data_IF_992398319676
#
_entry.id   IF_992398319676
#
_cell.length_a   1.000
_cell.length_b   1.000
_cell.length_c   1.000
_cell.angle_alpha   90.00
_cell.angle_beta   90.00
_cell.angle_gamma   90.00
#
_symmetry.space_group_name_H-M   'P 1'
#
loop_
_entity.id
_entity.type
_entity.pdbx_description
1 polymer ?
#
# COMPACT_ATOMS: atom_id res chain seq x y z
N UNK A 1 27.72 -14.93 11.24
CA UNK A 1 27.19 -14.69 9.62
C UNK A 1 26.50 -14.31 9.14
N UNK A 2 25.53 -13.04 9.10
CA UNK A 2 24.45 -12.26 9.12
C UNK A 2 25.11 -11.46 7.46
N UNK A 3 26.07 -11.40 7.05
CA UNK A 3 26.68 -10.54 5.67
C UNK A 3 26.31 -10.91 4.86
N UNK A 4 26.16 -12.58 4.11
CA UNK A 4 25.55 -13.02 3.37
C UNK A 4 23.61 -12.78 2.85
N UNK A 5 23.01 -12.50 4.09
CA UNK A 5 21.71 -12.26 3.99
C UNK A 5 21.01 -10.89 3.66
N UNK A 6 21.85 -9.88 3.59
CA UNK A 6 21.63 -8.44 3.42
C UNK A 6 21.81 -8.69 2.43
N UNK A 7 22.77 -8.92 1.25
CA UNK A 7 22.98 -8.76 0.06
C UNK A 7 22.40 -9.21 -1.06
N UNK A 8 21.90 -10.80 -0.32
CA UNK A 8 20.49 -11.31 -1.41
C UNK A 8 18.96 -10.35 -1.02
N UNK A 9 18.89 -10.27 -0.17
CA UNK A 9 17.47 -9.50 0.53
C UNK A 9 17.58 -8.37 -0.74
N UNK A 10 18.97 -7.38 -0.53
CA UNK A 10 18.59 -6.06 -1.07
C UNK A 10 18.32 -6.27 -3.01
N UNK A 11 19.23 -7.44 -3.39
CA UNK A 11 19.25 -7.67 -4.46
C UNK A 11 17.65 -8.28 -4.95
N UNK A 12 17.26 -8.85 -3.99
CA UNK A 12 15.60 -9.73 -3.87
C UNK A 12 14.14 -8.36 -4.08
N UNK A 13 14.85 -7.32 -3.60
CA UNK A 13 13.83 -6.33 -3.29
C UNK A 13 13.76 -5.45 -4.93
N UNK A 14 15.08 -5.29 -5.08
CA UNK A 14 15.68 -4.96 -6.41
C UNK A 14 14.71 -5.94 -7.72
N UNK A 15 14.44 -6.95 -7.83
CA UNK A 15 14.33 -7.85 -8.63
C UNK A 15 12.94 -8.18 -8.15
N UNK A 16 12.09 -7.70 -7.73
CA UNK A 16 10.52 -8.36 -6.87
C UNK A 16 10.10 -6.95 -7.41
N UNK A 17 10.67 -5.72 -7.44
CA UNK A 17 10.70 -4.45 -7.65
C UNK A 17 10.33 -4.47 -9.25
N UNK A 18 11.78 -5.03 -10.21
CA UNK A 18 11.58 -5.11 -11.84
C UNK A 18 10.78 -5.81 -12.08
N UNK A 19 10.60 -6.61 -11.29
CA UNK A 19 9.23 -7.88 -11.63
C UNK A 19 7.59 -7.28 -11.51
N UNK A 20 7.63 -6.50 -10.98
CA UNK A 20 6.27 -5.91 -10.63
C UNK A 20 6.05 -5.07 -12.10
N UNK A 21 6.98 -4.30 -12.06
CA UNK A 21 7.06 -2.58 -13.63
C UNK A 21 6.96 -4.23 -14.84
N UNK A 22 7.51 -5.06 -15.00
CA UNK A 22 7.72 -5.82 -16.27
C UNK A 22 6.27 -6.52 -16.36
N UNK A 23 5.67 -7.04 -15.03
CA UNK A 23 4.59 -8.36 -15.00
C UNK A 23 3.30 -7.93 -14.78
N UNK A 24 3.46 -7.02 -13.73
CA UNK A 24 2.06 -6.29 -12.93
C UNK A 24 1.68 -7.70 -12.31
N UNK A 25 0.07 -7.43 -11.44
CA UNK A 25 -0.30 -8.50 -11.27
C UNK A 25 -0.87 -9.28 -12.02
N UNK A 26 -0.52 -11.01 -12.01
CA UNK A 26 -1.18 -11.88 -12.59
C UNK A 26 -2.58 -12.09 -12.50
N UNK A 27 -3.35 -11.73 -13.79
CA UNK A 27 -4.99 -11.62 -13.64
C UNK A 27 -5.71 -12.70 -13.33
N UNK A 28 -5.00 -14.15 -12.73
CA UNK A 28 -5.41 -15.33 -12.57
C UNK A 28 -4.43 -15.72 -11.63
N UNK A 29 -5.34 -16.66 -10.56
CA UNK A 29 -4.25 -17.19 -9.30
C UNK A 29 -3.41 -16.84 -8.68
N UNK A 30 -3.72 -14.97 -8.51
CA UNK A 30 -3.08 -14.09 -7.73
C UNK A 30 -2.40 -15.31 -6.32
N UNK A 31 -1.71 -14.90 -6.06
CA UNK A 31 -1.16 -15.66 -4.48
C UNK A 31 -2.05 -14.84 -3.08
N UNK A 32 -1.92 -13.46 -3.37
CA UNK A 32 -3.18 -13.03 -2.31
C UNK A 32 -4.34 -13.02 -2.93
N UNK A 33 -5.32 -13.47 -3.76
CA UNK A 33 -6.42 -14.37 -3.62
C UNK A 33 -6.94 -15.84 -3.47
N UNK A 34 -5.20 -16.75 -3.36
CA UNK A 34 -5.38 -17.89 -2.77
C UNK A 34 -5.57 -17.24 -1.55
N UNK A 35 -4.76 -16.72 -1.11
CA UNK A 35 -4.74 -16.20 0.70
C UNK A 35 -6.23 -16.19 1.24
N UNK A 36 -6.54 -14.98 0.39
CA UNK A 36 -7.89 -14.03 0.75
C UNK A 36 -9.45 -15.73 0.58
N UNK A 37 -9.13 -16.24 -0.28
CA UNK A 37 -9.58 -17.70 -0.28
C UNK A 37 -9.96 -18.62 0.89
N UNK A 38 -8.70 -18.82 1.39
CA UNK A 38 -8.46 -19.05 2.28
C UNK A 38 -8.78 -18.54 3.78
N UNK A 39 -9.18 -17.02 3.61
CA UNK A 39 -9.00 -16.53 4.97
C UNK A 39 -10.87 -16.85 5.02
N UNK A 40 -11.48 -16.46 3.83
CA UNK A 40 -12.61 -16.16 3.70
C UNK A 40 -13.38 -17.47 4.05
N UNK A 41 -12.30 -18.64 3.78
CA UNK A 41 -13.09 -20.29 4.23
C UNK A 41 -13.15 -20.43 5.44
N UNK A 42 -11.73 -20.10 6.14
CA UNK A 42 -11.92 -20.20 7.52
C UNK A 42 -13.12 -19.33 8.36
N UNK A 43 -13.16 -18.37 7.81
CA UNK A 43 -14.43 -17.13 7.95
C UNK A 43 -15.22 -17.91 8.52
N UNK A 44 -15.78 -19.12 7.72
CA UNK A 44 -16.79 -19.88 7.80
C UNK A 44 -17.12 -20.84 9.08
N UNK A 45 -16.17 -20.72 9.28
CA UNK A 45 -15.72 -21.55 11.17
C UNK A 45 -15.36 -20.81 11.45
N UNK A 46 -14.76 -19.28 11.72
CA UNK A 46 -14.43 -18.60 12.74
C UNK A 46 -15.53 -17.61 12.93
N UNK A 47 -16.11 -16.87 12.36
CA UNK A 47 -17.13 -16.03 12.32
C UNK A 47 -18.21 -15.65 13.38
N UNK A 48 -17.67 -14.88 14.45
CA UNK A 48 -18.70 -14.43 15.40
C UNK A 48 -19.21 -12.84 15.05
N UNK A 49 -20.20 -12.39 15.69
CA UNK A 49 -20.26 -10.99 15.72
C UNK A 49 -19.78 -10.46 17.17
N UNK A 50 -17.78 -11.09 17.37
CA UNK A 50 -17.25 -10.71 18.64
C UNK A 50 -16.04 -10.67 18.26
N UNK A 51 -14.94 -9.48 19.04
CA UNK A 51 -13.71 -8.85 18.55
C UNK A 51 -13.05 -10.50 19.23
N UNK A 52 -13.11 -11.31 20.09
CA UNK A 52 -12.32 -12.59 20.71
C UNK A 52 -12.24 -13.01 18.94
N UNK A 53 -13.56 -13.49 18.68
CA UNK A 53 -13.13 -14.38 17.52
C UNK A 53 -12.57 -13.35 15.82
N UNK A 54 -12.71 -12.74 15.92
CA UNK A 54 -12.00 -11.90 14.76
C UNK A 54 -10.69 -11.79 14.90
N UNK A 55 -10.05 -11.63 16.41
CA UNK A 55 -8.40 -11.81 16.65
C UNK A 55 -8.05 -12.47 16.87
N UNK A 56 -9.12 -13.76 16.94
CA UNK A 56 -8.64 -15.34 16.52
C UNK A 56 -8.52 -15.61 14.75
N UNK A 57 -9.46 -15.43 14.36
CA UNK A 57 -8.92 -15.44 12.81
C UNK A 57 -7.94 -14.46 12.13
N UNK A 58 -7.81 -13.55 12.19
CA UNK A 58 -6.87 -12.76 11.79
C UNK A 58 -5.31 -13.30 12.54
N UNK A 59 -5.36 -13.45 14.14
CA UNK A 59 -3.79 -13.97 14.66
C UNK A 59 -3.69 -15.77 14.14
N UNK A 60 -4.56 -16.44 13.74
CA UNK A 60 -4.18 -17.98 12.70
C UNK A 60 -3.45 -17.22 11.55
N UNK A 61 -4.74 -16.74 10.62
CA UNK A 61 -3.53 -16.18 9.00
C UNK A 61 -2.26 -15.61 9.05
N UNK A 62 -2.15 -14.33 10.24
CA UNK A 62 -1.04 -13.89 10.01
C UNK A 62 0.18 -14.68 10.77
N UNK A 63 -0.35 -15.74 12.18
CA UNK A 63 0.65 -16.63 12.62
C UNK A 63 1.35 -17.79 11.71
N UNK A 64 0.11 -17.87 10.49
CA UNK A 64 0.74 -18.81 9.85
C UNK A 64 1.89 -18.01 9.01
N UNK A 65 1.42 -16.86 8.34
CA UNK A 65 2.37 -16.43 7.36
C UNK A 65 3.44 -16.09 8.15
N UNK A 66 3.60 -15.73 9.48
CA UNK A 66 4.84 -15.39 10.24
C UNK A 66 5.66 -16.76 10.10
N UNK A 67 5.27 -18.11 10.36
CA UNK A 67 5.56 -18.60 10.73
C UNK A 67 6.39 -19.48 9.51
N UNK A 68 5.67 -19.29 8.66
CA UNK A 68 5.89 -19.84 7.53
C UNK A 68 7.33 -18.76 7.02
N UNK A 69 6.87 -17.79 6.44
CA UNK A 69 7.74 -16.57 6.32
C UNK A 69 9.12 -16.96 7.07
N UNK A 70 9.04 -16.94 8.47
CA UNK A 70 10.71 -17.21 9.41
C UNK A 70 10.96 -18.47 8.92
N UNK A 71 10.46 -19.61 8.68
CA UNK A 71 10.56 -20.96 8.03
C UNK A 71 11.67 -20.85 6.65
N UNK A 72 11.23 -19.93 6.08
CA UNK A 72 11.30 -19.74 4.35
C UNK A 72 12.77 -19.21 4.43
N UNK A 73 13.01 -18.10 5.38
CA UNK A 73 13.72 -17.14 5.63
C UNK A 73 15.16 -17.93 5.98
N UNK A 74 14.80 -18.33 7.35
CA UNK A 74 15.98 -19.65 7.69
C UNK A 74 16.38 -20.75 6.46
N UNK A 75 15.65 -21.27 5.74
CA UNK A 75 16.07 -21.97 4.82
C UNK A 75 16.86 -21.59 3.68
N UNK A 76 16.42 -20.91 3.18
CA UNK A 76 17.11 -19.80 2.50
C UNK A 76 18.39 -19.03 2.54
N UNK A 77 18.23 -18.81 3.93
CA UNK A 77 19.78 -18.46 4.19
C UNK A 77 20.83 -19.53 4.64
N UNK A 78 19.97 -20.48 4.55
CA UNK A 78 21.38 -21.97 4.83
C UNK A 78 21.73 -22.26 3.41
N UNK A 79 21.06 -21.89 2.20
CA UNK A 79 21.21 -22.42 0.96
C UNK A 79 22.10 -21.07 0.17
N UNK A 80 22.57 -20.24 1.06
CA UNK A 80 23.21 -18.98 0.76
C UNK A 80 22.19 -17.66 0.35
N UNK A 81 23.16 -16.67 -0.15
CA UNK A 81 23.03 -15.70 -0.58
C UNK A 81 21.67 -15.52 -1.75
N UNK A 82 22.41 -16.45 -2.73
CA UNK A 82 21.17 -16.17 -4.07
C UNK A 82 20.02 -16.89 -4.06
N UNK A 83 19.55 -18.06 -3.22
CA UNK A 83 18.09 -18.21 -2.55
C UNK A 83 17.53 -17.13 -1.57
N UNK A 84 18.20 -16.70 -0.66
CA UNK A 84 17.24 -15.06 -0.22
C UNK A 84 17.17 -14.61 -1.20
N UNK A 85 17.92 -13.87 -2.36
CA UNK A 85 17.43 -12.99 -3.34
C UNK A 85 16.43 -13.39 -4.26
N UNK A 86 16.19 -15.22 -4.71
CA UNK A 86 15.29 -15.64 -5.37
C UNK A 86 13.74 -15.28 -4.35
N UNK A 87 13.43 -16.13 -3.13
CA UNK A 87 12.88 -15.70 -2.28
C UNK A 87 11.88 -14.39 -1.96
N UNK A 88 13.00 -13.16 -1.66
CA UNK A 88 12.79 -12.23 -1.54
C UNK A 88 12.22 -11.36 -2.57
N UNK A 89 12.39 -11.75 -4.03
CA UNK A 89 11.94 -11.18 -4.91
C UNK A 89 11.11 -11.80 -5.34
N UNK A 90 10.40 -13.01 -5.10
CA UNK A 90 9.31 -13.92 -5.44
C UNK A 90 8.23 -13.23 -4.03
N UNK A 91 8.17 -12.84 -3.49
CA UNK A 91 7.63 -12.47 -2.00
C UNK A 91 7.12 -10.97 -2.51
N UNK A 92 8.62 -9.90 -2.68
CA UNK A 92 8.49 -8.54 -3.40
C UNK A 92 7.25 -8.47 -4.35
N UNK A 93 7.62 -9.46 -5.29
CA UNK A 93 6.10 -9.23 -6.51
C UNK A 93 5.30 -9.56 -6.16
N UNK A 94 4.77 -10.73 -5.14
CA UNK A 94 3.68 -10.90 -4.67
C UNK A 94 3.19 -10.02 -3.56
N UNK A 95 3.71 -9.19 -2.64
CA UNK A 95 3.21 -8.24 -2.58
C UNK A 95 3.34 -6.71 -2.70
N UNK A 96 3.54 -6.22 -3.82
CA UNK A 96 3.79 -5.22 -4.99
C UNK A 96 2.56 -5.16 -5.23
N UNK A 97 1.71 -4.15 -5.59
CA UNK A 97 0.78 -4.11 -6.80
C UNK A 97 0.79 -2.21 -7.45
N UNK A 98 2.47 -2.06 -7.64
CA UNK A 98 2.43 -0.44 -7.59
C UNK A 98 1.97 -0.34 -9.21
N UNK A 99 2.97 -1.34 -10.08
CA UNK A 99 2.11 -1.33 -11.46
C UNK A 99 0.57 -1.39 -11.67
N UNK A 100 -0.12 -2.39 -11.38
CA UNK A 100 -1.01 -2.41 -11.27
C UNK A 100 -2.22 -0.92 -11.08
N UNK A 101 -1.92 -0.21 -9.87
CA UNK A 101 -2.45 0.89 -9.16
C UNK A 101 -2.34 1.96 -10.59
N UNK A 102 -0.60 1.84 -10.94
CA UNK A 102 -0.78 3.34 -11.92
C UNK A 102 -1.15 2.35 -13.10
N UNK A 103 -1.21 2.05 -14.02
CA UNK A 103 -1.93 1.23 -14.81
C UNK A 103 -3.56 1.62 -14.99
N UNK A 104 -4.30 1.25 -13.69
CA UNK A 104 -5.65 1.27 -13.50
C UNK A 104 -6.02 3.13 -13.09
N UNK A 105 -5.16 3.85 -12.61
CA UNK A 105 -5.34 5.04 -12.22
C UNK A 105 -5.21 5.95 -13.71
N UNK A 106 -4.10 5.63 -14.74
CA UNK A 106 -3.84 6.10 -16.14
C UNK A 106 -4.65 5.78 -17.16
N UNK A 107 -5.57 4.62 -16.49
CA UNK A 107 -6.81 4.32 -17.45
C UNK A 107 -7.99 4.97 -17.18
N UNK A 108 -8.12 5.21 -15.71
CA UNK A 108 -9.28 6.47 -15.64
C UNK A 108 -9.02 7.66 -15.70
N UNK A 109 -7.61 8.12 -15.59
CA UNK A 109 -7.08 9.59 -16.23
C UNK A 109 -7.85 9.44 -17.58
N UNK A 110 -7.43 8.68 -18.66
CA UNK A 110 -7.72 8.97 -19.84
C UNK A 110 -9.36 8.55 -20.14
N UNK A 111 -10.15 8.12 -19.38
CA UNK A 111 -11.72 7.58 -19.66
C UNK A 111 -11.69 9.27 -18.97
N UNK A 112 -11.38 10.12 -17.89
CA UNK A 112 -12.00 11.12 -17.76
C UNK A 112 -11.83 12.38 -18.65
N UNK A 113 -10.50 12.64 -19.19
CA UNK A 113 -9.77 13.12 -19.81
C UNK A 113 -10.94 12.90 -21.64
N UNK A 114 -11.43 11.82 -21.90
CA UNK A 114 -12.00 11.76 -23.29
C UNK A 114 -13.80 11.91 -23.02
N UNK A 115 -14.26 12.11 -21.78
CA UNK A 115 -15.57 12.03 -21.41
C UNK A 115 -16.34 10.50 -21.14
N UNK A 116 -15.35 9.68 -21.17
CA UNK A 116 -15.91 8.34 -21.09
C UNK A 116 -16.51 8.29 -19.92
N UNK A 117 -17.62 8.67 -19.49
CA UNK A 117 -17.66 8.72 -17.81
C UNK A 117 -18.17 7.21 -17.44
N UNK A 118 -19.26 6.79 -17.98
CA UNK A 118 -19.57 5.11 -17.88
C UNK A 118 -18.52 4.07 -17.86
N UNK A 119 -17.49 4.41 -18.90
CA UNK A 119 -16.27 3.77 -18.35
C UNK A 119 -15.71 3.86 -17.23
N UNK A 120 -15.53 5.27 -16.82
CA UNK A 120 -15.02 5.93 -15.30
C UNK A 120 -15.72 5.13 -14.36
N UNK A 121 -17.00 4.93 -14.17
CA UNK A 121 -17.68 4.53 -13.28
C UNK A 121 -17.80 2.76 -13.15
N UNK A 122 -17.56 2.00 -14.11
CA UNK A 122 -17.49 0.76 -14.38
C UNK A 122 -16.02 0.30 -13.62
N UNK A 123 -15.00 1.41 -13.76
CA UNK A 123 -13.39 1.46 -13.20
C UNK A 123 -13.37 1.47 -11.72
N UNK A 124 -13.93 2.49 -11.14
CA UNK A 124 -13.95 2.69 -10.23
C UNK A 124 -13.80 1.61 -8.83
N UNK A 125 -14.27 0.97 -8.91
CA UNK A 125 -14.71 -0.32 -7.84
C UNK A 125 -13.52 -0.51 -8.09
N UNK A 126 -12.69 -0.70 -8.99
CA UNK A 126 -11.43 -1.35 -8.95
C UNK A 126 -10.62 -0.75 -7.96
N UNK A 127 -10.70 0.72 -7.85
CA UNK A 127 -9.89 1.60 -6.80
C UNK A 127 -10.29 2.07 -5.96
N UNK A 128 -11.55 2.41 -5.22
CA UNK A 128 -11.96 1.93 -3.70
C UNK A 128 -13.56 1.76 -3.94
N UNK A 129 -14.20 1.31 -2.78
CA UNK A 129 -16.06 0.98 -2.43
C UNK A 129 -16.57 2.02 -2.58
N UNK A 130 -16.45 3.18 -3.57
CA UNK A 130 -17.61 4.38 -3.11
C UNK A 130 -18.68 4.05 -4.64
N UNK A 131 -19.84 4.51 -4.23
CA UNK A 131 -20.53 4.17 -5.16
C UNK A 131 -20.80 5.46 -6.48
N UNK A 132 -20.10 4.38 -8.12
CA UNK A 132 -19.88 5.25 -8.62
C UNK A 132 -21.32 6.14 -9.28
N UNK A 133 -22.32 5.48 -9.44
CA UNK A 133 -23.44 6.24 -9.81
C UNK A 133 -23.65 7.35 -9.17
N UNK A 134 -23.11 7.59 -8.36
CA UNK A 134 -23.62 8.75 -7.25
C UNK A 134 -22.28 9.69 -7.73
N UNK A 135 -21.74 9.71 -8.09
CA UNK A 135 -20.29 10.26 -8.71
C UNK A 135 -20.72 11.38 -9.36
N UNK A 136 -20.11 12.52 -9.98
CA UNK A 136 -19.45 13.53 -11.26
C UNK A 136 -18.92 12.93 -11.73
N UNK A 137 -17.93 13.82 -12.71
CA UNK A 137 -16.90 13.73 -13.17
C UNK A 137 -15.47 14.28 -12.35
N UNK A 138 -15.71 15.32 -11.77
CA UNK A 138 -15.08 15.64 -10.51
C UNK A 138 -14.99 14.91 -9.76
N UNK A 139 -15.78 14.34 -8.85
CA UNK A 139 -16.17 13.21 -7.82
C UNK A 139 -15.25 12.08 -8.56
N UNK A 140 -15.46 11.39 -9.61
CA UNK A 140 -14.58 10.37 -10.17
C UNK A 140 -13.44 10.30 -10.17
N UNK A 141 -12.81 11.99 -10.67
CA UNK A 141 -11.80 12.10 -10.39
C UNK A 141 -10.66 12.60 -9.00
N UNK A 142 -11.46 12.91 -8.05
CA UNK A 142 -10.80 12.68 -6.56
C UNK A 142 -10.93 12.00 -6.07
N UNK A 143 -12.08 10.73 -6.35
CA UNK A 143 -12.15 9.64 -5.67
C UNK A 143 -10.77 8.70 -6.11
N UNK A 144 -10.93 9.26 -7.59
CA UNK A 144 -9.44 8.23 -8.05
C UNK A 144 -8.65 8.76 -7.42
N UNK A 145 -7.83 9.63 -7.29
CA UNK A 145 -6.98 10.88 -7.03
C UNK A 145 -6.66 10.13 -5.60
N UNK A 146 -7.60 9.98 -4.59
CA UNK A 146 -7.41 9.82 -3.64
C UNK A 146 -6.45 8.24 -3.08
N UNK A 147 -7.76 7.57 -4.18
CA UNK A 147 -7.33 5.86 -4.16
C UNK A 147 -5.93 5.61 -4.40
N UNK A 148 -5.26 6.37 -5.48
CA UNK A 148 -4.11 6.61 -5.97
C UNK A 148 -2.86 6.99 -5.08
N UNK A 149 -3.42 7.86 -3.91
CA UNK A 149 -2.81 8.56 -3.13
C UNK A 149 -2.03 7.61 -2.07
N UNK A 150 -3.78 6.89 -1.87
CA UNK A 150 -4.03 5.89 -0.51
C UNK A 150 -2.52 4.42 -0.93
N UNK A 151 -3.14 4.21 -1.87
CA UNK A 151 -3.00 2.68 -2.52
C UNK A 151 -1.26 3.01 -3.17
N UNK A 152 -0.64 4.30 -3.16
CA UNK A 152 0.86 4.28 -3.13
C UNK A 152 1.73 3.81 -2.01
N UNK A 153 0.87 4.10 -0.77
CA UNK A 153 1.62 3.67 0.45
C UNK A 153 1.47 2.56 0.24
N UNK A 154 0.15 1.85 0.19
CA UNK A 154 0.13 0.23 0.61
C UNK A 154 0.90 -0.72 -0.43
N UNK A 155 0.33 -0.25 -1.61
CA UNK A 155 0.63 -1.61 -2.84
C UNK A 155 2.55 -0.98 -2.97
N UNK A 156 2.76 -0.71 -2.53
CA UNK A 156 4.27 -0.22 -2.41
C UNK A 156 5.20 0.29 -1.66
N UNK A 157 4.75 1.16 -1.06
CA UNK A 157 6.19 1.75 -0.12
C UNK A 157 5.65 1.10 1.28
N UNK A 158 4.69 0.78 1.73
CA UNK A 158 4.61 -0.29 2.88
C UNK A 158 5.33 -1.45 2.62
N UNK A 159 4.96 -2.48 1.84
CA UNK A 159 5.49 -3.80 1.69
C UNK A 159 6.91 -3.20 1.60
N UNK A 160 7.68 -2.27 0.93
CA UNK A 160 9.25 -2.01 0.18
C UNK A 160 9.71 -1.86 1.84
N UNK A 161 9.21 -0.81 2.68
CA UNK A 161 9.55 -0.94 4.47
C UNK A 161 9.88 -2.41 4.93
N UNK A 162 8.73 -3.28 4.69
CA UNK A 162 8.45 -4.52 5.41
C UNK A 162 9.50 -5.49 5.10
N UNK A 163 9.99 -5.38 3.88
CA UNK A 163 10.66 -6.08 3.53
C UNK A 163 11.80 -5.63 3.73
N UNK A 164 12.75 -4.82 3.64
CA UNK A 164 13.65 -4.19 3.72
C UNK A 164 13.63 -4.39 5.53
N UNK A 165 13.20 -3.96 6.52
CA UNK A 165 13.19 -4.37 7.79
C UNK A 165 13.12 -5.90 8.08
N UNK A 166 12.56 -6.28 7.67
CA UNK A 166 11.86 -8.21 8.18
C UNK A 166 11.71 -9.17 7.12
N UNK A 167 12.44 -8.44 5.75
CA UNK A 167 12.76 -9.56 4.83
C UNK A 167 11.37 -10.36 4.26
N UNK A 168 11.72 -11.32 3.97
CA UNK A 168 10.03 -12.45 3.27
C UNK A 168 8.91 -12.57 4.51
N UNK A 169 9.53 -12.69 5.75
CA UNK A 169 8.28 -12.98 6.82
C UNK A 169 7.79 -11.63 7.04
N UNK A 170 8.46 -9.95 6.71
CA UNK A 170 7.80 -8.73 6.78
C UNK A 170 6.95 -8.72 5.37
N UNK A 171 7.04 -9.20 4.46
CA UNK A 171 6.73 -8.61 2.80
C UNK A 171 5.44 -9.62 2.97
N UNK A 172 5.37 -10.77 3.44
CA UNK A 172 4.20 -11.43 3.82
C UNK A 172 3.13 -11.18 4.67
N UNK A 173 3.64 -10.91 6.03
CA UNK A 173 2.79 -10.50 7.09
C UNK A 173 2.23 -8.83 7.14
N UNK A 174 2.83 -8.24 6.33
CA UNK A 174 2.36 -6.93 5.64
C UNK A 174 1.25 -6.88 4.65
N UNK A 175 0.82 -8.05 3.55
CA UNK A 175 0.55 -8.51 2.37
C UNK A 175 -0.49 -8.88 2.85
N UNK A 176 -0.73 -9.72 4.16
CA UNK A 176 -2.09 -10.67 4.91
C UNK A 176 -2.39 -9.68 5.29
N UNK A 177 -1.88 -8.77 6.31
CA UNK A 177 -2.84 -7.83 7.43
C UNK A 177 -3.52 -6.80 6.20
N UNK A 178 -2.64 -6.13 5.41
CA UNK A 178 -3.73 -5.37 3.84
C UNK A 178 -4.39 -6.23 3.62
N UNK A 179 -4.39 -7.57 3.37
CA UNK A 179 -5.20 -7.87 2.37
C UNK A 179 -6.22 -8.21 3.34
N UNK A 180 -6.31 -8.73 4.89
CA UNK A 180 -7.46 -8.79 5.91
C UNK A 180 -8.54 -7.34 5.98
N UNK A 181 -7.61 -6.65 6.36
CA UNK A 181 -8.32 -5.22 6.27
C UNK A 181 -9.19 -4.57 5.33
N UNK A 182 -8.31 -4.98 3.82
CA UNK A 182 -9.86 -4.82 2.90
C UNK A 182 -10.75 -6.23 2.75
N UNK A 183 -10.59 -7.37 2.99
CA UNK A 183 -11.39 -8.13 3.11
C UNK A 183 -13.06 -7.78 4.47
N UNK A 184 -12.43 -7.52 5.58
CA UNK A 184 -12.82 -7.50 6.50
C UNK A 184 -13.14 -6.57 7.90
N UNK A 185 -12.18 -5.39 7.28
CA UNK A 185 -11.96 -4.09 8.25
C UNK A 185 -12.49 -3.27 8.25
N UNK A 186 -13.06 -2.83 6.66
CA UNK A 186 -14.14 -2.21 6.06
C UNK A 186 -15.63 -1.87 7.66
N UNK A 187 -15.78 -0.60 7.51
CA UNK A 187 -16.86 -0.67 8.69
C UNK A 187 -18.06 -1.04 7.90
N UNK A 188 -18.80 -2.42 7.81
CA UNK A 188 -19.86 -2.89 7.79
C UNK A 188 -20.68 -3.33 8.66
N UNK A 189 -22.23 -3.62 9.10
CA UNK A 189 -22.93 -3.74 10.34
C UNK A 189 -22.23 -6.22 10.58
N UNK A 190 -21.59 -6.31 9.35
CA UNK A 190 -21.26 -7.68 9.85
C UNK A 190 -19.56 -7.61 10.33
N UNK A 191 -19.28 -6.86 9.76
CA UNK A 191 -17.68 -6.75 10.34
C UNK A 191 -17.15 -6.08 11.35
N UNK A 192 -18.04 -4.93 11.89
CA UNK A 192 -17.75 -3.87 12.67
C UNK A 192 -16.91 -4.64 13.93
N UNK A 193 -17.37 -5.29 14.49
CA UNK A 193 -16.76 -6.23 15.67
C UNK A 193 -15.57 -7.49 14.84
N UNK A 194 -15.93 -7.90 14.50
CA UNK A 194 -14.96 -9.15 13.97
C UNK A 194 -14.15 -8.66 13.41
N UNK A 195 -13.77 -7.60 12.76
CA UNK A 195 -13.08 -6.67 11.34
C UNK A 195 -12.15 -6.07 12.27
N UNK A 196 -12.09 -5.78 13.75
CA UNK A 196 -11.71 -5.36 14.39
C UNK A 196 -10.30 -4.97 14.82
N UNK A 197 -9.97 -6.42 14.69
CA UNK A 197 -8.35 -7.01 14.81
C UNK A 197 -7.71 -6.32 13.63
N UNK A 198 -8.09 -6.92 12.43
CA UNK A 198 -7.51 -6.83 11.09
C UNK A 198 -7.66 -5.24 10.71
N UNK A 199 -8.44 -4.41 11.07
CA UNK A 199 -8.39 -2.67 10.73
C UNK A 199 -7.59 -2.30 11.49
N UNK A 200 -7.15 -2.71 13.30
CA UNK A 200 -6.15 -1.91 14.21
C UNK A 200 -4.53 -2.68 13.82
N UNK A 201 -4.41 -3.77 13.44
CA UNK A 201 -3.16 -4.16 12.69
C UNK A 201 -2.69 -3.50 11.80
N UNK A 202 -3.54 -3.41 10.73
CA UNK A 202 -3.29 -2.21 9.22
C UNK A 202 -2.88 -1.16 9.61
N UNK A 203 -3.70 -0.48 10.63
CA UNK A 203 -3.35 1.08 11.05
C UNK A 203 -1.90 1.17 11.29
N UNK A 204 -1.51 -0.13 12.95
CA UNK A 204 -0.34 0.00 13.27
C UNK A 204 0.77 -0.54 12.05
N UNK A 205 0.33 -1.21 11.49
CA UNK A 205 1.52 -1.40 10.44
C UNK A 205 1.65 -0.85 9.31
N UNK A 206 0.58 0.09 8.76
CA UNK A 206 1.13 1.08 7.76
C UNK A 206 1.58 2.73 8.67
N UNK A 207 1.17 2.84 9.94
CA UNK A 207 1.97 4.01 10.72
C UNK A 207 3.18 4.42 9.84
N UNK A 208 4.23 3.99 10.49
CA UNK A 208 5.64 4.08 9.85
C UNK A 208 5.81 4.26 8.38
N UNK A 209 5.07 3.39 7.43
CA UNK A 209 5.39 3.52 6.07
C UNK A 209 4.50 4.78 5.31
N UNK A 210 3.12 5.16 6.02
CA UNK A 210 2.60 6.13 5.81
C UNK A 210 3.44 7.88 5.96
N UNK A 211 3.84 8.06 6.75
CA UNK A 211 5.16 8.61 6.95
C UNK A 211 6.23 8.81 6.07
N UNK A 212 6.76 7.75 6.05
CA UNK A 212 7.36 7.50 5.06
C UNK A 212 7.17 8.54 3.62
N UNK A 213 5.56 7.42 3.10
CA UNK A 213 5.18 7.89 2.33
C UNK A 213 5.30 9.54 1.72
N UNK A 214 4.86 9.94 2.77
CA UNK A 214 4.58 11.26 3.11
C UNK A 214 5.98 12.07 2.52
N UNK A 215 6.47 11.76 3.03
CA UNK A 215 8.13 12.48 2.78
C UNK A 215 8.83 11.88 1.36
N UNK A 216 8.52 10.69 0.93
CA UNK A 216 8.67 10.51 -0.52
C UNK A 216 7.92 11.21 -1.70
N UNK A 217 6.54 11.56 -1.13
CA UNK A 217 5.60 12.65 -2.17
C UNK A 217 6.48 13.65 -1.97
N UNK A 218 6.91 14.51 -1.07
CA UNK A 218 7.35 16.12 -0.62
C UNK A 218 8.87 15.53 -1.13
N UNK A 219 9.80 14.94 -1.68
CA UNK A 219 10.49 14.88 -2.44
C UNK A 219 10.32 14.80 -3.67
N UNK A 220 9.30 14.08 -3.91
CA UNK A 220 8.85 13.46 -5.59
C UNK A 220 8.06 14.40 -6.39
N UNK A 221 7.03 15.52 -5.30
CA UNK A 221 6.52 16.36 -6.06
C UNK A 221 7.25 17.26 -7.29
N UNK A 222 8.62 17.73 -7.16
CA UNK A 222 9.14 18.65 -8.41
C UNK A 222 8.65 17.42 -9.59
N UNK A 223 8.78 16.50 -10.01
CA UNK A 223 8.41 15.40 -11.26
C UNK A 223 7.55 15.74 -11.66
N UNK A 224 6.42 16.64 -11.19
CA UNK A 224 4.84 17.03 -11.57
C UNK A 224 4.78 18.55 -11.76
N UNK A 225 6.40 19.01 -11.49
CA UNK A 225 6.00 20.70 -11.38
C UNK A 225 5.19 20.86 -10.06
N UNK A 226 5.25 19.99 -9.36
CA UNK A 226 4.64 20.31 -7.79
C UNK A 226 6.04 20.93 -6.63
N UNK A 227 5.28 21.14 -5.44
CA UNK A 227 5.96 21.72 -4.36
C UNK A 227 6.18 20.69 -3.48
N UNK A 228 7.15 20.25 -2.49
CA UNK A 228 7.69 19.49 -1.67
C UNK A 228 7.11 20.85 -0.29
N UNK A 229 7.34 21.48 -0.08
CA UNK A 229 6.77 22.32 0.82
C UNK A 229 5.20 22.71 0.89
N UNK A 230 4.68 22.52 0.07
CA UNK A 230 3.05 22.54 -0.01
C UNK A 230 2.56 21.01 0.09
N UNK A 231 3.14 20.26 -0.09
CA UNK A 231 2.94 18.54 0.63
C UNK A 231 3.10 18.46 2.05
N UNK A 232 4.26 19.15 2.25
CA UNK A 232 4.26 18.75 4.30
C UNK A 232 3.35 20.24 4.66
N UNK A 233 3.46 20.95 4.43
CA UNK A 233 2.04 22.12 4.68
C UNK A 233 0.97 21.56 5.05
N UNK A 234 0.52 20.75 4.09
CA UNK A 234 -0.94 20.20 3.62
C UNK A 234 -1.00 19.01 4.46
N UNK A 235 0.18 18.18 4.43
CA UNK A 235 0.30 17.40 5.59
C UNK A 235 0.10 17.51 6.86
N UNK A 236 0.94 18.67 7.32
CA UNK A 236 0.80 19.29 9.00
C UNK A 236 -0.49 19.90 9.37
N UNK A 237 -1.15 20.50 8.44
CA UNK A 237 -2.50 21.29 8.98
C UNK A 237 -3.70 20.13 8.81
N UNK A 238 -3.34 18.63 7.66
CA UNK A 238 -4.79 18.27 7.49
C UNK A 238 -4.78 17.19 7.50
N UNK A 239 -3.56 16.31 7.72
CA UNK A 239 -3.46 14.62 7.78
C UNK A 239 -4.32 14.02 8.89
N UNK A 240 -4.49 15.20 10.25
CA UNK A 240 -4.50 14.51 11.10
C UNK A 240 -6.60 14.79 11.49
N UNK A 241 -7.05 15.56 10.85
CA UNK A 241 -8.53 15.73 10.24
C UNK A 241 -9.30 14.14 9.31
N UNK A 242 -8.37 13.59 8.91
CA UNK A 242 -9.14 12.09 8.52
C UNK A 242 -9.16 11.13 9.14
N UNK A 243 -9.83 10.05 9.07
CA UNK A 243 -10.36 9.33 10.04
C UNK A 243 -9.14 8.14 10.11
N UNK A 244 -8.49 7.77 9.11
CA UNK A 244 -7.39 7.09 8.82
C UNK A 244 -6.01 7.89 9.00
N UNK A 245 -5.62 7.77 10.18
CA UNK A 245 -4.15 8.06 10.30
C UNK A 245 -2.63 8.18 9.48
N UNK A 246 -3.02 7.18 8.84
CA UNK A 246 -2.67 6.53 7.66
C UNK A 246 -2.80 7.34 6.40
N UNK A 247 -3.95 6.98 6.02
CA UNK A 247 -4.05 7.66 4.50
C UNK A 247 -4.55 8.94 4.58
N UNK A 248 -4.63 9.96 5.49
CA UNK A 248 -4.79 11.05 5.89
C UNK A 248 -3.53 12.25 5.61
N UNK A 249 -1.90 11.36 5.63
CA UNK A 249 -1.03 11.41 5.51
C UNK A 249 -0.85 11.22 3.97
N UNK A 250 -0.95 10.41 3.40
CA UNK A 250 -0.62 10.27 1.87
C UNK A 250 -1.39 11.06 1.27
N UNK A 251 -3.04 11.62 1.73
CA UNK A 251 -3.78 12.09 0.55
C UNK A 251 -3.81 13.58 0.66
N UNK A 252 -2.85 13.81 1.71
CA UNK A 252 -2.85 15.27 2.07
C UNK A 252 -1.25 15.68 1.56
N UNK A 253 -0.47 15.12 1.74
CA UNK A 253 0.62 15.04 0.58
C UNK A 253 0.98 15.27 -0.53
N UNK A 254 -0.22 14.26 -0.98
CA UNK A 254 -0.77 14.30 -2.75
C UNK A 254 -1.21 15.39 -2.97
N UNK A 255 -2.58 16.06 -2.45
CA UNK A 255 -3.18 16.88 -2.41
C UNK A 255 -2.10 18.78 -2.33
N UNK A 256 -1.28 18.56 -1.52
CA UNK A 256 -0.27 19.84 -1.23
C UNK A 256 0.52 19.57 -2.25
N UNK A 257 1.00 18.72 -2.73
CA UNK A 257 1.97 18.62 -4.11
C UNK A 257 1.59 18.87 -5.13
N UNK A 258 0.45 18.45 -5.61
CA UNK A 258 -0.23 18.60 -6.42
C UNK A 258 -0.98 20.20 -6.73
N UNK A 259 -1.11 20.34 -5.88
CA UNK A 259 -1.69 21.85 -5.70
C UNK A 259 -3.28 21.92 -5.51
N UNK A 260 -3.86 20.74 -5.26
CA UNK A 260 -5.63 20.50 -5.38
C UNK A 260 -5.91 20.13 -4.15
N UNK A 261 -7.48 20.26 -3.77
CA UNK A 261 -7.85 19.94 -2.82
C UNK A 261 -8.97 18.29 -2.95
N UNK A 262 -8.52 17.58 -2.19
CA UNK A 262 -9.47 16.52 -1.81
C UNK A 262 -10.50 16.14 -0.54
N UNK A 263 -11.41 15.43 -0.52
CA UNK A 263 -12.66 15.30 0.58
C UNK A 263 -13.46 16.02 0.23
N UNK A 264 -14.37 16.53 0.95
CA UNK A 264 -15.87 16.68 0.35
C UNK A 264 -17.17 15.93 0.93
N UNK A 265 -18.08 16.06 0.32
CA UNK A 265 -18.70 15.32 0.34
C UNK A 265 -18.97 14.12 -0.78
N UNK A 266 -18.77 12.81 0.02
CA UNK A 266 -18.19 11.43 -0.66
C UNK A 266 -20.07 10.41 0.05
N UNK A 267 -20.38 9.85 -1.13
CA UNK A 267 -21.60 9.11 -1.55
C UNK A 267 -20.91 7.64 -1.60
N UNK A 268 -20.88 6.89 -0.11
CA UNK A 268 -20.72 5.27 -0.49
C UNK A 268 -22.65 4.61 -0.52
N UNK A 269 -22.10 3.55 -1.02
CA UNK A 269 -23.81 2.40 -1.23
C UNK A 269 -24.76 3.00 -0.08
N UNK A 270 -24.17 2.94 1.28
CA UNK A 270 -24.79 3.20 2.16
C UNK A 270 -25.38 4.31 3.65
N UNK A 271 -24.09 5.12 3.12
CA UNK A 271 -24.11 6.29 3.81
C UNK A 271 -23.11 7.37 2.86
N UNK A 272 -23.81 8.52 3.04
CA UNK A 272 -23.12 9.93 2.92
C UNK A 272 -22.43 10.04 4.28
N UNK A 273 -20.97 10.56 3.67
CA UNK A 273 -20.03 10.64 4.85
C UNK A 273 -18.94 11.73 3.81
N UNK A 274 -19.16 13.25 5.20
CA UNK A 274 -18.47 13.98 4.36
C UNK A 274 -16.75 14.01 4.81
N UNK A 275 -16.01 13.25 4.28
CA UNK A 275 -14.93 13.26 4.18
C UNK A 275 -14.24 14.89 4.31
N UNK A 276 -13.35 14.83 5.44
CA UNK A 276 -12.73 16.50 6.01
C UNK A 276 -11.77 16.83 4.41
N UNK A 277 -12.09 18.24 4.28
CA UNK A 277 -10.85 18.65 3.25
C UNK A 277 -9.83 18.31 3.50
N UNK A 278 -9.10 17.90 2.53
CA UNK A 278 -7.27 17.93 2.88
C UNK A 278 -6.82 18.85 1.25
N UNK A 279 -6.01 19.41 2.08
CA UNK A 279 -5.26 20.57 0.66
C UNK A 279 -5.76 22.00 0.54
N UNK A 280 -4.90 23.19 0.07
CA UNK A 280 -5.96 24.30 -0.07
C UNK A 280 -6.00 24.78 -1.35
N UNK A 281 -5.87 23.90 -2.10
CA UNK A 281 -5.80 23.96 -3.43
C UNK A 281 -7.53 23.92 -4.54
N UNK A 282 -7.35 24.01 -5.79
CA UNK A 282 -8.57 23.99 -6.84
C UNK A 282 -9.04 21.99 -6.47
N UNK A 283 -10.02 22.10 -7.18
CA UNK A 283 -10.91 20.85 -7.19
C UNK A 283 -10.05 20.07 -8.24
N UNK A 284 -9.49 18.88 -8.67
CA UNK A 284 -8.81 18.10 -9.40
C UNK A 284 -9.22 17.96 -10.56
N UNK A 285 -8.84 17.67 -11.70
CA UNK A 285 -8.78 17.60 -12.70
C UNK A 285 -8.21 16.23 -13.48
N UNK A 286 -8.37 15.89 -14.75
CA UNK A 286 -8.35 14.63 -15.24
C UNK A 286 -6.31 14.94 -15.35
N UNK A 287 -5.92 16.16 -16.07
CA UNK A 287 -4.66 16.48 -16.12
C UNK A 287 -3.61 16.36 -14.64
N UNK A 288 -4.40 16.29 -13.72
CA UNK A 288 -4.11 16.40 -12.05
C UNK A 288 -3.91 14.79 -11.69
N UNK A 289 -4.86 13.96 -12.38
CA UNK A 289 -5.12 12.02 -11.84
C UNK A 289 -4.12 11.84 -12.79
N UNK A 290 -3.71 12.41 -14.26
CA UNK A 290 -2.47 11.89 -14.43
C UNK A 290 -0.72 12.22 -13.97
N UNK A 291 -0.75 13.66 -13.44
CA UNK A 291 -0.17 13.56 -12.25
C UNK A 291 0.06 12.77 -11.41
N UNK A 292 -0.82 12.43 -10.76
CA UNK A 292 -1.02 11.56 -9.27
C UNK A 292 -0.15 10.34 -9.71
N UNK A 293 -0.67 9.80 -11.10
CA UNK A 293 -0.02 8.45 -11.50
C UNK A 293 1.23 8.19 -11.62
N UNK A 294 1.83 9.74 -12.21
CA UNK A 294 3.16 9.95 -12.74
C UNK A 294 3.98 10.27 -10.74
N UNK A 295 3.22 11.10 -10.03
CA UNK A 295 3.95 11.10 -8.90
C UNK A 295 4.60 9.51 -8.03
N UNK A 296 3.13 8.62 -8.17
CA UNK A 296 3.38 7.90 -7.67
C UNK A 296 4.30 6.69 -8.10
N UNK A 297 4.46 6.72 -9.69
CA UNK A 297 5.73 6.34 -10.10
C UNK A 297 6.69 6.79 -9.42
N UNK A 298 6.84 7.62 -9.59
CA UNK A 298 8.01 8.56 -8.72
C UNK A 298 8.47 7.76 -7.44
N UNK A 299 7.62 8.23 -6.59
CA UNK A 299 7.39 7.34 -5.03
C UNK A 299 7.54 5.89 -5.14
N UNK A 300 7.07 5.16 -5.70
CA UNK A 300 7.29 3.90 -5.76
C UNK A 300 8.73 3.47 -6.05
N UNK A 301 9.21 4.03 -7.01
CA UNK A 301 11.03 3.98 -7.56
C UNK A 301 11.83 4.22 -6.53
N UNK A 302 11.46 5.87 -5.62
CA UNK A 302 12.70 5.78 -4.49
C UNK A 302 12.28 5.43 -3.53
N UNK A 303 11.03 4.58 -3.16
CA UNK A 303 11.56 3.45 -2.09
C UNK A 303 11.33 2.79 -2.24
N UNK A 304 12.06 1.97 -3.20
CA UNK A 304 12.61 0.68 -3.68
C UNK A 304 13.94 1.27 -3.38
N UNK A 305 14.50 2.21 -4.03
CA UNK A 305 16.00 2.83 -4.03
C UNK A 305 16.32 2.70 -2.54
N UNK A 306 15.46 3.03 -1.51
CA UNK A 306 15.65 3.60 -0.46
C UNK A 306 15.42 2.33 0.68
N UNK A 307 14.74 1.18 -0.09
CA UNK A 307 14.70 -0.13 0.70
C UNK A 307 15.75 -1.14 0.01
N UNK A 308 16.55 -0.86 -1.15
CA UNK A 308 17.74 -1.54 -1.39
C UNK A 308 19.02 -1.19 -0.84
N UNK A 309 18.87 0.12 -0.32
CA UNK A 309 19.82 0.37 0.26
C UNK A 309 19.85 0.80 1.78
N UNK A 310 18.91 0.64 2.56
CA UNK A 310 18.27 0.38 3.64
C UNK A 310 19.23 -1.34 4.15
N UNK A 311 18.38 -2.15 3.18
CA UNK A 311 18.68 -3.78 2.95
C UNK A 311 20.26 -4.01 2.77
N UNK A 312 20.92 -3.05 2.68
CA UNK A 312 22.35 -3.28 2.03
C UNK A 312 23.23 -2.37 3.21
N UNK A 313 22.55 -1.60 3.69
CA UNK A 313 23.28 -0.64 4.65
C UNK A 313 23.33 -1.29 6.03
N UNK A 314 22.65 -2.24 6.35
CA UNK A 314 22.53 -3.07 7.32
C UNK A 314 23.86 -3.91 7.83
N UNK A 315 24.89 -3.42 7.52
CA UNK A 315 26.39 -3.93 7.99
C UNK A 315 27.38 -2.88 8.28
N UNK A 316 27.32 -2.91 10.14
CA UNK A 316 28.96 -2.20 10.93
C UNK A 316 28.41 -2.41 11.94
N UNK A 317 28.22 -3.46 12.65
CA UNK A 317 28.26 -4.06 13.81
C UNK A 317 28.68 -5.45 14.47
N UNK A 318 29.87 -5.69 14.15
CA UNK A 318 30.75 -6.17 15.47
C UNK A 318 32.21 -6.94 14.14
N UNK A 319 33.26 -6.29 14.76
CA UNK A 319 35.28 -6.71 14.83
C UNK A 319 34.52 -7.94 15.29
N UNK A 320 35.34 -9.27 14.42
CA UNK A 320 35.57 -10.28 14.52
C UNK A 320 36.88 -9.84 15.95
N UNK A 321 37.01 -9.55 17.06
CA UNK A 321 37.84 -10.41 17.73
C UNK A 321 38.31 -11.44 17.44
N UNK A 322 39.18 -11.57 16.44
CA UNK A 322 40.00 -12.48 16.32
C UNK A 322 41.72 -12.44 17.19
N UNK A 323 42.00 -13.09 18.03
CA UNK A 323 43.25 -12.86 19.04
C UNK A 323 42.54 -14.02 20.70
N UNK A 324 43.00 -14.42 21.34
CA UNK A 324 44.09 -15.40 21.06
C UNK A 324 43.69 -16.93 21.92
#
# INVERSE_FOLDING_TARGET
>A
MFVPTCRGRAAGLALGYVADLLLGDPRRGHPVAVFGRGAAALERLTYSDRRAAGVAHTGVLIGVLAVSGIAADRAAARRGAGWTAVLTAAATFVALGGTSLASTGADMARMVDGDDVDGARDLLPSLCGRDPAALDVAGLTRAALESVAENTSDAAVAPLCWGALGGVTGLLVYRGVNTLDAMIGHRSPRYSRFGWAAARLDDVMNYLPARVTGLLVAACAPVTGGSPRRALAAWRRDAAKHPSPNAGVAEAAFAGALGVRLGGPTQYAHRLEIRPTLGDGRVPAAADLHASVRLSRAVQLLAAVCAVGVSSACRSGRRASRLG
#
